data_IF_801783981069
#
_entry.id   IF_801783981069
#
_cell.length_a   1.000
_cell.length_b   1.000
_cell.length_c   1.000
_cell.angle_alpha   90.00
_cell.angle_beta   90.00
_cell.angle_gamma   90.00
#
_symmetry.space_group_name_H-M   'P 1'
#
loop_
_entity.id
_entity.type
_entity.pdbx_description
1 polymer ?
#
# COMPACT_ATOMS: atom_id res chain seq x y z
N UNK A 1 -7.74 7.31 11.64
CA UNK A 1 -7.21 7.54 10.47
C UNK A 1 -5.80 7.67 10.46
N UNK A 2 -5.64 6.76 9.76
CA UNK A 2 -4.38 6.31 9.38
C UNK A 2 -3.60 6.90 9.05
N UNK A 3 -2.14 7.53 9.90
CA UNK A 3 -1.32 8.24 9.29
C UNK A 3 0.25 7.81 8.37
N UNK A 4 0.41 6.34 8.47
CA UNK A 4 1.48 5.70 8.20
C UNK A 4 1.14 4.35 7.88
N UNK A 5 1.34 3.89 5.96
CA UNK A 5 1.77 2.46 6.25
C UNK A 5 2.86 2.51 5.61
N UNK A 6 3.47 1.52 5.96
CA UNK A 6 5.21 0.72 5.88
C UNK A 6 5.52 -0.44 5.38
N UNK A 7 6.91 -0.80 4.60
CA UNK A 7 7.21 -1.93 4.71
C UNK A 7 8.08 -1.68 5.77
N UNK A 8 7.95 -3.26 6.46
CA UNK A 8 9.72 -2.80 8.01
C UNK A 8 10.19 -4.55 7.77
N UNK A 9 11.47 -4.48 7.52
CA UNK A 9 12.32 -5.27 7.22
C UNK A 9 13.33 -5.75 8.51
N UNK A 10 13.43 -6.60 9.30
CA UNK A 10 14.41 -6.36 10.04
C UNK A 10 14.70 -5.42 11.02
N UNK A 11 13.60 -5.17 11.65
CA UNK A 11 12.99 -3.76 12.36
C UNK A 11 13.63 -2.53 11.93
N UNK A 12 14.05 -2.13 10.53
CA UNK A 12 14.23 -1.05 9.53
C UNK A 12 12.93 -0.67 8.29
N UNK A 13 12.75 0.32 8.75
CA UNK A 13 11.40 1.07 7.87
C UNK A 13 12.43 0.87 6.12
N UNK A 14 11.72 -0.14 5.21
CA UNK A 14 12.67 -0.03 3.77
C UNK A 14 11.56 0.34 3.06
N UNK A 15 10.73 0.67 3.14
CA UNK A 15 9.25 1.26 2.33
C UNK A 15 8.15 2.26 3.19
N UNK A 16 8.00 3.09 2.41
CA UNK A 16 6.62 3.95 3.26
C UNK A 16 5.55 4.38 1.96
N UNK A 17 4.11 3.88 2.10
CA UNK A 17 3.19 4.26 1.13
C UNK A 17 3.02 5.92 0.92
N UNK A 18 3.66 6.47 0.06
CA UNK A 18 3.34 8.28 0.51
C UNK A 18 2.39 8.44 -0.93
N UNK A 19 1.90 9.80 -0.55
CA UNK A 19 0.90 10.06 -1.97
C UNK A 19 1.49 10.31 -3.14
N UNK A 20 1.75 9.33 -4.26
CA UNK A 20 2.26 9.91 -5.79
C UNK A 20 0.80 10.67 -6.65
N UNK A 21 1.31 11.92 -6.58
CA UNK A 21 0.52 12.61 -7.48
C UNK A 21 0.09 11.97 -8.74
N UNK A 22 -0.81 11.62 -9.29
CA UNK A 22 -1.41 11.54 -10.24
C UNK A 22 -2.71 12.00 -10.84
N UNK A 23 -3.20 12.33 -11.73
CA UNK A 23 -4.33 13.12 -12.56
C UNK A 23 -5.57 12.36 -11.93
N UNK A 24 -6.49 12.85 -11.39
CA UNK A 24 -7.66 12.47 -11.07
C UNK A 24 -7.85 11.74 -9.44
N UNK A 25 -6.97 12.51 -8.52
CA UNK A 25 -6.45 11.98 -7.29
C UNK A 25 -6.16 10.31 -7.05
N UNK A 26 -5.92 9.44 -8.07
CA UNK A 26 -5.20 8.35 -7.99
C UNK A 26 -4.07 7.94 -7.21
N UNK A 27 -3.68 8.26 -6.15
CA UNK A 27 -2.26 7.78 -5.59
C UNK A 27 -1.48 6.57 -5.15
N UNK A 28 -2.59 5.60 -5.38
CA UNK A 28 -2.18 4.41 -4.57
C UNK A 28 -2.61 3.57 -6.02
N UNK A 29 -1.86 2.52 -6.25
CA UNK A 29 -2.12 1.12 -7.16
C UNK A 29 -2.13 0.40 -5.90
N UNK A 30 -3.51 -0.40 -5.96
CA UNK A 30 -3.31 -1.54 -4.73
C UNK A 30 -4.13 -2.72 -5.68
N UNK A 31 -3.76 -3.79 -5.33
CA UNK A 31 -3.41 -5.15 -6.49
C UNK A 31 -4.14 -6.41 -5.22
N UNK A 32 -5.29 -7.02 -5.79
CA UNK A 32 -5.92 -8.25 -5.03
C UNK A 32 -4.53 -9.22 -5.26
N UNK A 33 -4.73 -10.30 -4.46
CA UNK A 33 -3.55 -11.33 -4.80
C UNK A 33 -3.86 -12.12 -5.98
N UNK A 34 -2.34 -12.05 -6.21
CA UNK A 34 -2.12 -12.38 -7.64
C UNK A 34 -2.15 -11.29 -8.97
N UNK A 35 -3.10 -10.58 -8.89
CA UNK A 35 -3.42 -9.70 -9.97
C UNK A 35 -2.09 -8.66 -10.25
N UNK A 36 -1.91 -8.61 -11.15
CA UNK A 36 -0.53 -7.46 -11.55
C UNK A 36 -0.76 -6.66 -12.86
N UNK A 37 -1.34 -6.41 -13.42
CA UNK A 37 -2.28 -5.47 -14.49
C UNK A 37 -3.41 -4.58 -14.50
N UNK A 38 -4.21 -5.40 -12.97
CA UNK A 38 -5.74 -4.52 -13.10
C UNK A 38 -5.57 -3.58 -11.53
N UNK A 39 -5.00 -2.47 -11.10
CA UNK A 39 -5.09 -2.02 -10.03
C UNK A 39 -6.24 -1.22 -9.27
N UNK A 40 -6.72 -1.91 -8.59
CA UNK A 40 -7.66 -0.56 -7.96
C UNK A 40 -7.01 0.52 -7.24
N UNK A 41 -7.50 1.64 -7.77
CA UNK A 41 -6.80 2.71 -6.95
C UNK A 41 -7.61 3.53 -6.24
N UNK A 42 -6.78 3.81 -5.52
CA UNK A 42 -7.44 4.38 -3.78
C UNK A 42 -6.63 5.67 -3.61
N UNK A 43 -7.22 7.24 -3.17
CA UNK A 43 -6.55 7.82 -2.55
C UNK A 43 -6.67 8.84 -1.64
N UNK A 44 -6.69 7.64 -0.43
CA UNK A 44 -6.30 7.92 0.87
C UNK A 44 -5.87 6.86 1.74
N UNK A 45 -4.97 6.78 2.57
CA UNK A 45 -4.01 6.04 3.60
C UNK A 45 -5.50 4.98 3.98
N UNK A 46 -6.31 5.91 4.65
CA UNK A 46 -7.27 5.18 5.25
C UNK A 46 -8.28 3.80 4.28
N UNK A 47 -8.41 4.10 2.90
CA UNK A 47 -8.45 3.07 2.14
C UNK A 47 -8.05 2.35 1.85
N UNK A 48 -6.53 2.52 1.44
CA UNK A 48 -5.20 1.50 1.32
C UNK A 48 -5.51 0.73 2.64
N UNK A 49 -5.04 1.14 3.81
CA UNK A 49 -5.41 0.36 5.36
C UNK A 49 -6.59 -0.51 4.87
N UNK A 50 -7.65 -0.09 4.62
CA UNK A 50 -8.91 -1.19 4.77
C UNK A 50 -8.80 -2.00 3.53
N UNK A 51 -8.64 -2.18 2.64
CA UNK A 51 -8.01 -2.44 1.59
C UNK A 51 -7.34 -3.45 1.89
N UNK A 52 -5.70 -3.41 2.21
CA UNK A 52 -4.36 -4.09 2.75
C UNK A 52 -5.51 -5.57 4.32
N UNK A 53 -6.21 -4.86 4.86
CA UNK A 53 -6.49 -5.39 6.08
C UNK A 53 -7.65 -6.75 5.71
N UNK A 54 -8.28 -6.38 4.12
CA UNK A 54 -9.54 -7.23 4.12
C UNK A 54 -9.31 -8.51 3.52
N UNK A 55 -8.16 -8.86 2.72
CA UNK A 55 -7.44 -9.89 2.43
C UNK A 55 -6.11 -10.19 2.37
N UNK A 56 -5.37 -11.31 3.30
CA UNK A 56 -4.21 -11.92 3.21
C UNK A 56 -3.58 -11.53 1.71
N UNK A 57 -2.00 -11.08 1.40
CA UNK A 57 -1.46 -10.71 0.11
C UNK A 57 -2.02 -9.58 -0.94
N UNK A 58 -2.72 -9.02 -0.32
CA UNK A 58 -3.28 -7.73 -0.78
C UNK A 58 -1.93 -6.86 -0.81
N UNK A 59 -1.54 -6.05 -1.55
CA UNK A 59 -0.02 -5.20 -2.13
C UNK A 59 -0.52 -4.02 -2.69
N UNK A 60 0.41 -2.87 -2.46
CA UNK A 60 0.12 -1.38 -2.88
C UNK A 60 1.70 -1.06 -3.23
N UNK A 61 1.27 -0.12 -4.54
CA UNK A 61 2.28 0.55 -4.39
C UNK A 61 2.09 2.07 -5.10
N UNK A 62 2.61 3.17 -5.43
CA UNK A 62 2.47 4.36 -5.21
C UNK A 62 2.75 4.62 -6.51
N UNK A 63 3.59 4.49 -7.47
CA UNK A 63 3.66 4.37 -8.86
C UNK A 63 3.89 3.43 -10.24
N UNK A 64 3.82 3.60 -11.19
CA UNK A 64 3.82 2.43 -11.79
C UNK A 64 4.92 2.22 -12.10
N UNK A 65 5.72 0.46 -12.08
CA UNK A 65 6.54 0.30 -12.14
C UNK A 65 7.63 -0.14 -10.72
N UNK A 66 6.86 1.27 -9.91
CA UNK A 66 7.74 0.46 -8.37
C UNK A 66 7.72 -0.69 -7.80
N UNK A 67 8.56 -0.89 -7.27
CA UNK A 67 8.44 -2.11 -6.34
C UNK A 67 7.24 -2.08 -5.53
N UNK A 68 6.53 -3.38 -4.70
CA UNK A 68 5.64 -3.30 -4.05
C UNK A 68 5.82 -3.18 -2.52
N UNK A 69 5.05 -2.89 -2.02
CA UNK A 69 4.36 -3.23 -0.51
C UNK A 69 3.50 -4.31 -0.65
N UNK A 70 4.28 -5.62 -0.08
CA UNK A 70 3.37 -7.20 -0.07
C UNK A 70 3.87 -7.77 1.10
N UNK A 71 4.34 -7.52 1.66
CA UNK A 71 4.84 -8.15 3.39
C UNK A 71 5.47 -7.31 4.17
N UNK A 72 5.30 -8.05 5.49
CA UNK A 72 6.07 -7.54 6.26
C UNK A 72 5.50 -6.08 6.22
N UNK A 73 4.06 -5.54 6.28
CA UNK A 73 2.86 -4.41 6.24
C UNK A 73 2.76 -3.86 7.53
N UNK A 74 2.73 -2.76 7.74
CA UNK A 74 3.10 -1.99 9.34
C UNK A 74 1.92 -1.28 8.61
N UNK A 75 0.70 -1.00 9.62
CA UNK A 75 -0.20 0.33 9.57
C UNK A 75 0.12 1.08 11.23
N UNK A 76 0.62 2.20 10.82
CA UNK A 76 0.74 3.09 12.18
C UNK A 76 1.30 2.02 13.17
N UNK A 77 2.35 1.69 12.97
CA UNK A 77 3.10 0.37 13.57
C UNK A 77 2.91 -0.39 14.17
N UNK A 78 1.48 -0.83 13.72
CA UNK A 78 1.08 -2.58 13.77
C UNK A 78 1.32 -2.86 12.69
N UNK A 79 1.82 -4.34 12.56
CA UNK A 79 1.94 -5.51 11.77
C UNK A 79 0.20 -5.88 11.43
N UNK A 80 0.11 -6.13 10.31
CA UNK A 80 -1.04 -6.82 9.53
C UNK A 80 -0.90 -8.15 8.63
#
# INVERSE_FOLDING_TARGET
>A
MVNRIEKIEDGAVTKTAERYPRDGGHFFECFEPGQTMNPVWLNSLDDVADFLRTVPNRRVRMEPGAAMISRHIFIDGEPI
#
